data_IF_886373234242
#
_entry.id   IF_886373234242
#
_cell.length_a   1.000
_cell.length_b   1.000
_cell.length_c   1.000
_cell.angle_alpha   90.00
_cell.angle_beta   90.00
_cell.angle_gamma   90.00
#
_symmetry.space_group_name_H-M   'P 1'
#
loop_
_entity.id
_entity.type
_entity.pdbx_description
1 polymer ?
#
# COMPACT_ATOMS: atom_id res chain seq x y z
N UNK A 1 -7.96 -10.43 7.37
CA UNK A 1 -9.03 -9.34 7.00
C UNK A 1 -10.39 -9.86 7.58
N UNK A 2 -10.19 -10.24 8.81
CA UNK A 2 -11.26 -10.79 9.12
C UNK A 2 -12.53 -10.39 9.35
N UNK A 3 -12.69 -8.57 9.14
CA UNK A 3 -13.51 -8.00 10.24
C UNK A 3 -14.55 -7.67 9.62
N UNK A 4 -15.83 -7.34 9.95
CA UNK A 4 -17.37 -7.87 8.93
C UNK A 4 -17.59 -5.90 8.48
N UNK A 5 -16.65 -4.80 8.80
CA UNK A 5 -16.38 -3.94 8.48
C UNK A 5 -15.45 -3.40 7.63
N UNK A 6 -15.37 -2.95 6.59
CA UNK A 6 -14.53 -2.71 5.36
C UNK A 6 -13.68 -1.76 6.46
N UNK A 7 -14.05 -0.54 7.25
CA UNK A 7 -13.41 0.26 7.83
C UNK A 7 -12.74 -0.43 9.08
N UNK A 8 -12.99 -1.20 9.72
CA UNK A 8 -12.26 -1.43 10.52
C UNK A 8 -11.05 -2.46 9.91
N UNK A 9 -10.80 -2.83 9.03
CA UNK A 9 -9.81 -3.61 8.07
C UNK A 9 -9.36 -2.65 7.76
N UNK A 10 -9.33 -1.46 7.27
CA UNK A 10 -8.48 0.39 7.10
C UNK A 10 -8.17 0.46 7.79
N UNK A 11 -8.65 0.57 8.93
CA UNK A 11 -8.10 0.92 10.14
C UNK A 11 -7.00 -0.26 11.07
N UNK A 12 -7.41 -1.40 10.93
CA UNK A 12 -6.54 -2.28 10.98
C UNK A 12 -5.20 -2.20 10.28
N UNK A 13 -5.24 -1.78 8.82
CA UNK A 13 -3.72 -1.84 7.95
C UNK A 13 -3.61 -0.23 8.05
N UNK A 14 -3.92 0.49 8.67
CA UNK A 14 -2.86 2.16 9.33
C UNK A 14 -2.18 1.46 10.31
N UNK A 15 -2.85 0.53 11.37
CA UNK A 15 -1.97 0.41 12.39
C UNK A 15 -1.01 -0.61 11.93
N UNK A 16 -1.39 -1.27 10.97
CA UNK A 16 0.06 -2.50 10.92
C UNK A 16 1.15 -1.33 9.99
N UNK A 17 1.01 -0.50 9.34
CA UNK A 17 2.19 0.34 9.17
C UNK A 17 2.39 1.13 10.08
N UNK A 18 1.77 1.41 11.38
CA UNK A 18 2.52 2.73 12.26
C UNK A 18 3.50 1.15 12.93
N UNK A 19 3.07 -0.25 13.33
CA UNK A 19 4.00 -0.94 13.21
C UNK A 19 5.18 -1.30 12.68
N UNK A 20 4.92 -1.46 11.57
CA UNK A 20 6.28 -1.16 10.46
C UNK A 20 7.23 0.25 10.65
N UNK A 21 6.94 1.23 11.03
CA UNK A 21 7.36 2.30 11.31
C UNK A 21 8.05 2.15 12.52
N UNK A 22 7.65 1.10 13.57
CA UNK A 22 8.59 1.37 14.54
C UNK A 22 9.55 0.08 14.85
N UNK A 23 9.50 -1.18 14.06
CA UNK A 23 10.64 -1.45 13.21
C UNK A 23 11.44 -1.05 13.05
N UNK A 24 11.24 0.22 11.68
CA UNK A 24 12.27 1.23 10.90
C UNK A 24 12.57 1.68 11.88
N UNK A 25 12.27 2.49 13.23
CA UNK A 25 12.88 2.75 14.28
C UNK A 25 13.92 2.13 15.07
N UNK A 26 13.76 0.87 15.52
CA UNK A 26 14.26 -0.02 15.96
C UNK A 26 15.49 -0.31 15.36
N UNK A 27 15.67 -0.22 13.97
CA UNK A 27 16.84 -0.73 13.41
C UNK A 27 17.65 0.94 13.14
N UNK A 28 17.16 1.96 13.62
CA UNK A 28 17.88 2.73 13.09
C UNK A 28 18.03 3.46 11.88
N UNK A 29 16.87 3.56 11.16
CA UNK A 29 16.30 3.99 9.86
C UNK A 29 15.30 5.07 10.33
N UNK A 30 15.58 6.04 10.79
CA UNK A 30 14.48 7.22 11.48
C UNK A 30 14.10 7.65 9.96
N UNK A 31 14.51 7.92 9.10
CA UNK A 31 14.32 8.43 7.59
C UNK A 31 13.17 7.80 6.63
N UNK A 32 13.28 6.10 7.32
CA UNK A 32 12.66 5.29 6.56
C UNK A 32 10.95 5.35 7.25
N UNK A 33 11.03 4.98 8.84
CA UNK A 33 10.26 5.48 9.71
C UNK A 33 9.48 6.75 9.35
N UNK A 34 10.01 8.08 9.35
CA UNK A 34 9.28 9.01 8.72
C UNK A 34 8.04 9.13 7.62
N UNK A 35 8.99 8.68 6.57
CA UNK A 35 8.48 8.45 5.08
C UNK A 35 7.66 7.47 5.19
N UNK A 36 7.62 5.96 5.85
CA UNK A 36 6.33 4.90 6.14
C UNK A 36 5.50 5.91 6.83
N UNK A 37 5.55 6.55 7.61
CA UNK A 37 4.19 7.67 8.58
C UNK A 37 3.81 8.68 7.38
N UNK A 38 4.41 9.24 6.85
CA UNK A 38 3.73 10.25 6.20
C UNK A 38 3.27 9.86 4.70
N UNK A 39 3.81 8.53 3.92
CA UNK A 39 3.30 8.02 2.65
C UNK A 39 2.06 6.81 3.27
N UNK A 40 2.70 5.80 3.98
CA UNK A 40 1.81 5.21 4.10
C UNK A 40 0.67 5.26 5.01
N UNK A 41 0.75 6.13 6.06
CA UNK A 41 -0.31 6.15 7.15
C UNK A 41 -0.95 7.60 6.76
N UNK A 42 -0.14 8.34 6.71
CA UNK A 42 -1.10 9.76 6.28
C UNK A 42 -1.50 9.83 4.96
N UNK A 43 -0.95 9.33 3.71
CA UNK A 43 -1.42 9.57 2.32
C UNK A 43 -2.14 8.08 1.98
N UNK A 44 -1.38 6.71 1.60
CA UNK A 44 -2.33 5.46 1.54
C UNK A 44 -3.33 5.18 2.33
N UNK A 45 -3.26 5.08 3.29
CA UNK A 45 -4.60 4.64 4.45
C UNK A 45 -5.43 5.35 4.53
N UNK A 46 -5.36 6.93 4.74
CA UNK A 46 -6.48 7.99 4.64
C UNK A 46 -7.05 7.39 2.96
N UNK A 47 -6.64 7.49 1.63
CA UNK A 47 -6.95 7.50 0.53
C UNK A 47 -7.87 6.24 0.61
N UNK A 48 -7.68 5.01 1.14
CA UNK A 48 -8.18 3.50 0.99
C UNK A 48 -9.07 3.83 2.09
N UNK A 49 -9.21 4.61 3.20
CA UNK A 49 -10.25 4.73 3.70
C UNK A 49 -11.39 6.06 3.42
N UNK A 50 -11.17 6.57 2.91
CA UNK A 50 -12.03 7.25 1.70
C UNK A 50 -12.09 6.95 1.01
N UNK A 51 -11.66 6.36 0.00
CA UNK A 51 -12.08 4.87 -1.52
C UNK A 51 -13.07 4.37 -1.04
N UNK A 52 -13.06 3.31 0.30
CA UNK A 52 -13.75 2.75 1.40
C UNK A 52 -15.61 3.11 1.58
N UNK A 53 -15.13 4.44 1.92
CA UNK A 53 -16.22 5.38 2.88
C UNK A 53 -17.52 5.99 0.90
N UNK A 54 -16.32 5.96 0.27
CA UNK A 54 -16.94 6.43 -0.60
C UNK A 54 -17.95 5.46 -1.74
N UNK A 55 -17.72 4.75 -1.70
CA UNK A 55 -18.28 3.15 -2.34
C UNK A 55 -18.97 2.24 -1.73
N UNK A 56 -19.18 2.62 -0.14
CA UNK A 56 -19.84 1.82 0.68
C UNK A 56 -21.29 1.15 0.50
N UNK A 57 -21.59 1.52 -0.91
CA UNK A 57 -23.16 1.27 -1.79
C UNK A 57 -23.26 -0.41 -1.65
N UNK A 58 -22.03 -0.73 -1.94
CA UNK A 58 -22.36 -2.46 -2.62
C UNK A 58 -21.95 -3.40 -1.73
N UNK A 59 -22.47 -3.24 -0.51
CA UNK A 59 -22.29 -4.61 0.04
C UNK A 59 -23.40 -5.70 -0.45
N UNK A 60 -22.48 -6.46 -1.27
CA UNK A 60 -22.94 -7.92 -1.54
C UNK A 60 -23.44 -8.83 0.11
N UNK A 61 -24.13 -9.49 -0.57
CA UNK A 61 -24.70 -10.20 0.98
C UNK A 61 -23.34 -11.34 0.79
N UNK A 62 -22.51 -11.48 2.52
CA UNK A 62 -21.26 -12.76 2.09
C UNK A 62 -22.05 -14.03 2.25
N UNK A 63 -21.77 -14.61 0.98
CA UNK A 63 -22.06 -16.10 1.20
C UNK A 63 -21.02 -16.69 2.08
N UNK A 64 -21.56 -17.69 2.39
CA UNK A 64 -21.06 -18.64 3.69
C UNK A 64 -19.26 -18.91 3.51
N UNK A 65 -19.19 -18.52 4.51
CA UNK A 65 -16.87 -18.75 4.39
C UNK A 65 -16.98 -20.11 4.98
N UNK A 66 -17.80 -20.92 5.60
CA UNK A 66 -17.26 -22.01 6.05
C UNK A 66 -16.66 -23.43 5.34
N UNK A 67 -16.40 -23.16 3.98
CA UNK A 67 -15.51 -24.31 3.65
C UNK A 67 -13.95 -23.45 3.50
N UNK A 68 -13.81 -22.10 3.08
CA UNK A 68 -12.56 -21.80 2.91
C UNK A 68 -11.46 -22.03 3.91
N UNK A 69 -12.22 -21.79 5.49
CA UNK A 69 -11.55 -22.05 6.86
C UNK A 69 -10.54 -22.57 7.27
N UNK A 70 -11.21 -24.30 6.51
CA UNK A 70 -10.68 -25.55 6.92
C UNK A 70 -9.32 -25.69 6.51
N UNK A 71 -9.15 -25.16 5.19
CA UNK A 71 -7.49 -25.14 4.08
C UNK A 71 -6.93 -23.70 4.57
N UNK A 72 -7.57 -22.18 4.74
CA UNK A 72 -6.65 -21.49 4.70
C UNK A 72 -6.25 -21.46 5.90
N UNK A 73 -6.93 -21.76 7.51
CA UNK A 73 -5.85 -21.55 8.66
C UNK A 73 -4.98 -22.65 8.60
N UNK A 74 -4.45 -23.93 8.27
CA UNK A 74 -3.55 -25.23 7.95
C UNK A 74 -2.45 -24.08 7.36
N UNK A 75 -2.88 -23.49 5.99
CA UNK A 75 -1.96 -22.93 5.47
C UNK A 75 -1.44 -21.75 5.86
N UNK A 76 -1.66 -21.16 6.47
CA UNK A 76 -1.60 -19.80 7.43
C UNK A 76 -0.61 -20.23 8.05
N UNK A 77 -0.89 -21.64 9.34
CA UNK A 77 -0.24 -22.00 10.11
C UNK A 77 1.21 -22.30 9.25
N UNK A 78 1.02 -23.02 8.68
CA UNK A 78 2.37 -23.93 7.46
C UNK A 78 3.08 -22.35 7.22
N UNK A 79 2.63 -21.58 6.84
CA UNK A 79 3.40 -20.20 6.05
C UNK A 79 4.16 -19.30 7.84
N UNK A 80 3.12 -19.11 8.43
CA UNK A 80 3.82 -18.54 9.95
C UNK A 80 5.36 -19.63 10.12
N UNK A 81 4.74 -20.91 10.71
CA UNK A 81 5.85 -21.74 11.03
C UNK A 81 7.07 -21.40 9.56
N UNK A 82 7.30 -21.63 8.86
CA UNK A 82 8.31 -21.26 7.64
C UNK A 82 9.30 -20.45 7.69
N UNK A 83 8.29 -19.14 8.25
CA UNK A 83 8.73 -18.06 8.88
C UNK A 83 9.58 -17.80 9.50
N UNK A 84 8.75 -18.37 10.69
CA UNK A 84 9.47 -18.17 11.96
C UNK A 84 10.76 -19.21 11.85
N UNK A 85 10.58 -19.97 11.29
CA UNK A 85 12.01 -21.16 11.29
C UNK A 85 12.91 -20.39 10.45
N UNK A 86 12.50 -19.53 9.61
CA UNK A 86 13.71 -18.57 8.84
C UNK A 86 14.25 -17.62 9.86
N UNK A 87 13.11 -17.08 10.57
CA UNK A 87 14.10 -15.83 11.24
C UNK A 87 14.80 -16.70 12.45
N UNK A 88 14.44 -17.91 13.07
CA UNK A 88 15.35 -18.40 14.02
C UNK A 88 16.53 -19.20 13.45
N UNK A 89 16.53 -19.80 12.52
CA UNK A 89 17.55 -20.19 11.53
C UNK A 89 18.57 -19.44 11.31
N UNK A 90 18.10 -18.30 10.97
CA UNK A 90 19.21 -17.44 10.45
C UNK A 90 19.60 -16.64 11.59
N UNK A 91 20.78 -17.07 11.84
CA UNK A 91 22.17 -16.54 12.60
C UNK A 91 22.18 -15.13 11.73
N UNK A 92 21.19 -14.12 12.53
CA UNK A 92 21.88 -12.80 12.29
C UNK A 92 22.51 -12.80 12.96
N UNK A 93 24.11 -12.82 12.20
CA UNK A 93 25.21 -11.71 12.23
C UNK A 93 24.81 -10.58 12.80
N UNK A 94 24.49 -10.13 14.04
CA UNK A 94 24.43 -9.40 14.55
C UNK A 94 25.40 -8.71 14.67
N UNK A 95 25.56 -7.69 12.81
CA UNK A 95 27.08 -7.01 12.63
C UNK A 95 26.80 -6.15 13.99
N UNK A 96 28.12 -5.76 14.67
CA UNK A 96 28.10 -4.57 15.35
C UNK A 96 26.93 -2.83 15.06
N UNK A 97 26.08 -2.65 16.22
CA UNK A 97 24.94 -1.74 15.38
C UNK A 97 26.26 -0.61 14.94
N UNK A 98 26.10 -0.37 13.31
CA UNK A 98 26.92 0.52 13.08
C UNK A 98 26.92 1.67 14.10
N UNK A 99 28.34 2.25 14.24
CA UNK A 99 28.68 3.40 15.04
C UNK A 99 27.74 4.58 14.43
N UNK A 100 27.62 4.91 13.78
CA UNK A 100 26.82 5.84 13.28
C UNK A 100 26.01 5.51 11.97
N UNK A 101 24.97 5.42 12.04
CA UNK A 101 23.56 5.00 11.23
C UNK A 101 24.13 6.61 10.22
N UNK A 102 23.58 6.17 8.86
CA UNK A 102 24.07 6.55 8.31
C UNK A 102 23.28 8.17 7.95
N UNK A 103 23.64 9.47 7.88
CA UNK A 103 23.40 10.49 8.16
C UNK A 103 21.84 10.49 6.94
N UNK A 104 20.76 11.28 7.32
CA UNK A 104 19.76 11.68 5.60
C UNK A 104 20.70 12.28 4.81
N UNK A 105 21.41 12.86 5.12
CA UNK A 105 22.40 13.66 3.89
C UNK A 105 23.13 12.86 2.84
N UNK A 106 23.71 11.48 3.83
CA UNK A 106 24.31 10.37 2.83
C UNK A 106 23.20 9.95 1.87
N UNK A 107 21.92 9.64 2.44
CA UNK A 107 21.34 9.34 1.49
C UNK A 107 21.17 9.90 0.49
N UNK A 108 20.96 11.16 0.68
CA UNK A 108 20.90 12.47 -0.45
C UNK A 108 21.76 12.62 -1.35
N UNK A 109 22.83 11.99 -0.86
CA UNK A 109 24.07 12.24 -2.13
C UNK A 109 24.00 11.28 -2.69
N UNK A 110 23.61 9.71 -2.07
CA UNK A 110 24.00 8.43 -3.09
C UNK A 110 22.47 8.59 -4.10
N UNK A 111 21.67 8.95 -3.84
CA UNK A 111 20.37 9.21 -4.58
C UNK A 111 20.58 10.33 -5.96
N UNK A 112 21.53 11.32 -5.72
CA UNK A 112 21.57 12.16 -6.37
C UNK A 112 23.32 11.78 -7.20
N UNK A 113 23.93 10.87 -7.07
CA UNK A 113 25.30 10.35 -7.46
C UNK A 113 24.71 8.75 -8.33
N UNK A 114 24.64 8.16 -7.18
CA UNK A 114 25.15 6.64 -7.76
C UNK A 114 23.31 5.99 -7.92
N UNK A 115 22.63 6.66 -8.05
CA UNK A 115 21.07 6.23 -7.65
C UNK A 115 20.25 7.07 -8.80
N UNK A 116 20.62 7.61 -9.55
CA UNK A 116 20.14 9.12 -10.32
C UNK A 116 19.20 8.42 -11.24
N UNK A 117 19.58 7.42 -11.40
CA UNK A 117 18.33 6.68 -12.92
C UNK A 117 17.09 5.90 -12.09
N UNK A 118 17.84 5.53 -11.05
CA UNK A 118 16.10 4.93 -10.17
C UNK A 118 15.20 5.62 -9.39
N UNK A 119 15.83 7.00 -9.62
CA UNK A 119 15.37 8.18 -8.92
C UNK A 119 14.17 8.83 -10.27
N UNK A 120 15.22 8.97 -11.77
CA UNK A 120 14.24 9.39 -12.35
C UNK A 120 12.76 8.50 -13.12
N UNK A 121 13.68 6.95 -12.96
CA UNK A 121 12.10 5.72 -13.11
C UNK A 121 11.20 6.51 -11.77
N UNK A 122 11.52 6.77 -10.74
CA UNK A 122 10.26 7.02 -9.79
C UNK A 122 9.21 8.08 -9.99
N UNK A 123 10.14 9.16 -10.50
CA UNK A 123 9.40 10.25 -10.75
C UNK A 123 8.67 10.18 -12.08
N UNK A 124 9.04 9.53 -12.75
CA UNK A 124 8.39 8.88 -14.39
C UNK A 124 7.34 7.96 -13.71
N UNK A 125 7.32 7.24 -13.00
CA UNK A 125 5.97 6.20 -12.20
C UNK A 125 5.46 7.11 -11.67
N UNK A 126 5.76 7.95 -10.86
CA UNK A 126 4.18 8.81 -10.35
C UNK A 126 3.74 10.13 -11.40
N UNK A 127 4.53 10.28 -12.51
CA UNK A 127 3.83 11.29 -13.34
C UNK A 127 2.83 10.11 -14.57
N UNK A 128 2.93 9.01 -14.42
CA UNK A 128 2.06 7.93 -15.42
C UNK A 128 1.12 7.89 -14.48
N UNK A 129 1.29 7.17 -12.80
CA UNK A 129 0.36 7.28 -11.77
C UNK A 129 -0.93 8.60 -11.76
N UNK A 130 -0.51 9.51 -11.69
CA UNK A 130 -0.78 10.79 -11.85
C UNK A 130 -1.87 10.62 -12.84
N UNK A 131 -1.55 11.11 -14.53
CA UNK A 131 -2.25 10.41 -15.46
C UNK A 131 -2.99 9.99 -15.51
N UNK A 132 -2.90 8.35 -15.05
CA UNK A 132 -3.80 6.97 -14.79
C UNK A 132 -5.04 7.74 -14.20
N UNK A 133 -4.57 8.61 -12.75
CA UNK A 133 -5.84 8.48 -11.94
C UNK A 133 -6.85 9.91 -12.75
N UNK A 134 -5.75 10.87 -13.11
CA UNK A 134 -6.92 11.81 -14.22
C UNK A 134 -7.58 11.32 -15.13
N UNK A 135 -6.95 10.42 -15.93
CA UNK A 135 -7.96 9.77 -17.20
C UNK A 135 -8.93 8.53 -16.57
N UNK A 136 -8.93 7.97 -15.39
CA UNK A 136 -10.13 7.44 -14.81
C UNK A 136 -11.06 7.94 -14.16
N UNK A 137 -10.59 8.90 -13.05
CA UNK A 137 -11.41 10.24 -13.12
C UNK A 137 -12.64 10.84 -14.14
N UNK A 138 -12.17 11.01 -15.62
CA UNK A 138 -12.81 11.88 -16.33
C UNK A 138 -13.70 10.77 -16.39
N UNK A 139 -14.63 11.65 -16.57
CA UNK A 139 -16.74 11.02 -16.90
C UNK A 139 -16.30 10.95 -18.18
N UNK A 140 -16.63 9.72 -18.62
CA UNK A 140 -17.64 8.91 -19.87
C UNK A 140 -18.44 9.68 -20.73
N UNK A 141 -17.79 10.74 -21.60
CA UNK A 141 -19.09 11.41 -22.67
C UNK A 141 -19.83 10.32 -22.74
N UNK A 142 -21.59 10.35 -22.44
CA UNK A 142 -22.38 9.49 -23.14
C UNK A 142 -22.15 10.43 -24.90
N UNK A 143 -22.72 9.24 -25.69
CA UNK A 143 -22.32 9.55 -27.00
C UNK A 143 -23.69 10.56 -27.39
N UNK A 144 -23.40 11.44 -28.06
CA UNK A 144 -24.68 12.44 -28.27
C UNK A 144 -25.39 11.73 -29.35
N UNK A 145 -26.68 11.53 -29.06
CA UNK A 145 -27.30 10.92 -29.70
C UNK A 145 -27.49 12.39 -31.34
N UNK A 146 -26.52 12.46 -31.89
CA UNK A 146 -26.37 13.13 -33.00
C UNK A 146 -27.78 12.01 -34.42
N UNK A 147 -28.69 12.89 -34.39
CA UNK A 147 -29.90 12.22 -35.40
C UNK A 147 -31.13 11.80 -34.65
N UNK A 148 -32.01 12.82 -34.41
CA UNK A 148 -33.56 12.94 -34.21
C UNK A 148 -34.15 14.41 -34.70
N UNK A 149 -33.46 15.50 -35.89
CA UNK A 149 -33.86 16.23 -36.56
C UNK A 149 -34.30 15.62 -37.88
N UNK A 150 -35.62 15.48 -38.46
CA UNK A 150 -35.90 15.44 -39.46
C UNK A 150 -36.84 14.77 -39.48
N UNK A 151 -37.96 15.16 -39.59
CA UNK A 151 -38.83 15.20 -41.12
C UNK A 151 -40.13 15.03 -40.72
N UNK A 152 -41.07 16.00 -40.02
CA UNK A 152 -42.86 16.47 -40.26
C UNK A 152 -42.93 17.01 -41.79
N UNK A 153 -43.56 16.48 -42.80
CA UNK A 153 -44.12 17.34 -43.60
C UNK A 153 -45.53 16.13 -43.11
#
# INVERSE_FOLDING_TARGET
MSLRNLVHCALCLALTFLGVAGLFLQLNAGFLAFAQILVYVGAVAILIVFAILLTRGTEQPQEKWASGLLLSVPLAVVVAAILLNAVFSTRLAVGAPAENPPAVRDLGVALMTSHVIPLEIIGLLLTVALLGAVVLALPERAPELEGQGGTST
#
